data_IF_307570485862
#
_entry.id   IF_307570485862
#
_cell.length_a   1.000
_cell.length_b   1.000
_cell.length_c   1.000
_cell.angle_alpha   90.00
_cell.angle_beta   90.00
_cell.angle_gamma   90.00
#
_symmetry.space_group_name_H-M   'P 1'
#
loop_
_entity.id
_entity.type
_entity.pdbx_description
1 polymer ?
#
# COMPACT_ATOMS: atom_id res chain seq x y z
N UNK A 1 -6.55 -8.32 24.58
CA UNK A 1 -6.97 -8.08 23.25
C UNK A 1 -8.77 -7.90 23.92
N UNK A 2 -9.55 -7.28 24.46
CA UNK A 2 -11.09 -7.04 24.62
C UNK A 2 -11.28 -5.55 22.53
N UNK A 3 -11.88 -7.02 22.13
CA UNK A 3 -12.50 -5.90 21.03
C UNK A 3 -13.84 -5.25 21.06
N UNK A 4 -13.23 -3.87 20.88
CA UNK A 4 -14.68 -2.73 20.97
C UNK A 4 -15.42 -2.79 19.31
N UNK A 5 -15.04 -3.47 18.64
CA UNK A 5 -15.80 -3.52 17.19
C UNK A 5 -17.10 -4.02 16.70
N UNK A 6 -17.70 -4.69 18.02
CA UNK A 6 -18.05 -5.81 18.11
C UNK A 6 -20.04 -6.16 17.32
N UNK A 7 -19.81 -5.12 17.23
CA UNK A 7 -21.34 -5.02 16.46
C UNK A 7 -20.93 -4.84 14.73
N UNK A 8 -19.71 -5.08 14.37
CA UNK A 8 -19.76 -4.23 13.09
C UNK A 8 -18.74 -6.01 12.22
N UNK A 9 -18.38 -5.82 11.09
CA UNK A 9 -17.79 -6.75 10.26
C UNK A 9 -16.08 -6.08 10.25
N UNK A 10 -15.24 -7.01 10.72
CA UNK A 10 -14.27 -6.35 11.28
C UNK A 10 -13.19 -7.80 10.87
N UNK A 11 -11.92 -7.17 10.34
CA UNK A 11 -10.69 -8.09 11.08
C UNK A 11 -10.10 -7.67 11.69
N UNK A 12 -8.89 -8.31 12.90
CA UNK A 12 -7.67 -8.16 13.28
C UNK A 12 -6.80 -8.03 12.44
N UNK A 13 -5.65 -6.41 11.78
CA UNK A 13 -4.89 -6.31 11.27
C UNK A 13 -3.71 -6.34 12.51
N UNK A 14 -2.10 -7.06 11.99
CA UNK A 14 -1.53 -6.39 12.42
C UNK A 14 -0.71 -5.38 11.51
N UNK A 15 0.14 -4.58 12.29
CA UNK A 15 0.44 -3.35 12.13
C UNK A 15 1.44 -2.75 11.04
N UNK A 16 1.53 -3.68 10.17
CA UNK A 16 2.32 -3.50 8.80
C UNK A 16 1.34 -4.47 7.95
N UNK A 17 0.54 -4.68 7.82
CA UNK A 17 -0.68 -4.77 6.96
C UNK A 17 -1.18 -3.63 6.08
N UNK A 18 -1.31 -4.02 4.82
CA UNK A 18 -1.97 -2.92 3.53
C UNK A 18 -3.20 -1.91 4.53
N UNK A 19 -3.85 -2.93 5.59
CA UNK A 19 -4.95 -2.21 5.79
C UNK A 19 -5.16 -1.02 6.78
N UNK A 20 -3.25 -0.54 7.26
CA UNK A 20 -2.83 0.66 8.05
C UNK A 20 -2.05 1.36 7.07
N UNK A 21 -1.11 0.35 6.48
CA UNK A 21 -0.12 1.00 5.62
C UNK A 21 -0.53 1.63 4.44
N UNK A 22 -1.79 1.38 3.67
CA UNK A 22 -2.27 2.17 2.70
C UNK A 22 -2.69 3.79 2.87
N UNK A 23 -2.56 3.96 4.22
CA UNK A 23 -2.66 5.27 4.50
C UNK A 23 -1.66 6.23 4.79
N UNK A 24 -0.48 5.64 4.71
CA UNK A 24 1.17 6.36 4.89
C UNK A 24 1.00 7.18 3.18
N UNK A 25 1.64 8.44 3.06
CA UNK A 25 1.99 8.90 1.89
C UNK A 25 3.43 7.93 1.39
N UNK A 26 3.21 7.59 -0.05
CA UNK A 26 4.45 6.65 -0.79
C UNK A 26 5.91 7.49 -0.18
N UNK A 27 5.78 8.32 -0.04
CA UNK A 27 7.66 9.00 0.32
C UNK A 27 7.91 8.31 1.64
N UNK A 28 6.56 8.14 2.88
CA UNK A 28 7.06 7.39 4.18
C UNK A 28 7.20 6.15 3.71
N UNK A 29 6.38 5.03 3.01
CA UNK A 29 6.67 4.05 2.79
C UNK A 29 8.37 3.52 2.13
N UNK A 30 8.55 4.58 1.10
CA UNK A 30 9.92 4.44 0.55
C UNK A 30 10.89 5.07 1.84
N UNK A 31 10.41 5.95 2.69
CA UNK A 31 11.74 6.13 3.43
C UNK A 31 11.63 4.86 4.64
N UNK A 32 11.26 3.83 5.32
CA UNK A 32 10.54 2.86 5.71
C UNK A 32 11.63 1.53 4.92
N UNK A 33 11.69 1.61 3.30
CA UNK A 33 12.91 0.87 2.46
C UNK A 33 14.34 0.86 2.62
N UNK A 34 14.08 2.13 2.70
CA UNK A 34 15.29 3.37 2.64
C UNK A 34 16.18 2.38 3.89
N UNK A 35 16.08 2.79 5.14
CA UNK A 35 16.19 2.64 6.28
C UNK A 35 16.10 0.68 6.59
N UNK A 36 15.61 0.16 5.70
CA UNK A 36 15.74 -1.55 5.96
C UNK A 36 17.06 -1.83 3.85
N UNK A 37 17.55 -1.11 3.75
CA UNK A 37 18.30 -0.88 2.54
C UNK A 37 18.01 -1.61 1.51
N UNK A 38 16.43 -1.38 1.09
CA UNK A 38 15.74 -2.24 0.23
C UNK A 38 15.44 -1.54 -0.97
N UNK A 39 15.84 -1.78 -2.23
CA UNK A 39 15.65 -1.04 -3.16
C UNK A 39 14.26 -1.20 -3.84
N UNK A 40 13.62 -0.21 -4.47
CA UNK A 40 12.41 0.00 -4.96
C UNK A 40 12.39 0.84 -6.14
N UNK A 41 11.72 0.74 -7.39
CA UNK A 41 11.31 1.09 -8.46
C UNK A 41 10.52 2.43 -8.08
N UNK A 42 11.05 3.68 -8.55
CA UNK A 42 10.28 4.96 -9.11
C UNK A 42 9.92 5.12 -10.61
N UNK A 43 10.42 4.71 -11.30
CA UNK A 43 10.29 4.48 -12.83
C UNK A 43 9.68 3.31 -13.44
N UNK A 44 8.84 3.47 -14.86
CA UNK A 44 8.47 2.66 -14.92
C UNK A 44 9.84 1.74 -15.64
N UNK A 45 9.63 0.21 -15.68
CA UNK A 45 10.46 -0.82 -16.06
C UNK A 45 11.06 -0.48 -17.46
N UNK A 46 12.18 -0.53 -18.23
CA UNK A 46 12.48 -0.60 -19.50
C UNK A 46 12.43 -0.85 -20.76
N UNK A 47 11.48 -2.21 -20.65
CA UNK A 47 10.59 -2.68 -21.48
C UNK A 47 9.11 -2.63 -21.05
N UNK A 48 8.28 -2.00 -20.12
CA UNK A 48 7.71 -1.48 -20.13
C UNK A 48 6.91 -1.11 -21.77
N UNK A 49 5.56 -1.33 -21.81
CA UNK A 49 5.06 -0.80 -23.19
C UNK A 49 4.57 0.57 -22.64
N UNK A 50 4.72 1.57 -24.15
CA UNK A 50 4.39 2.93 -24.10
C UNK A 50 3.05 3.18 -22.98
N UNK A 51 3.14 4.14 -22.58
CA UNK A 51 1.99 4.73 -21.40
C UNK A 51 1.62 6.02 -21.63
N UNK A 52 1.40 6.56 -22.88
CA UNK A 52 0.72 7.70 -23.69
C UNK A 52 -0.37 8.34 -22.73
N UNK A 53 -1.01 7.64 -22.25
CA UNK A 53 -2.29 7.57 -21.20
C UNK A 53 -2.02 8.39 -19.82
N UNK A 54 -0.54 8.01 -19.18
CA UNK A 54 -0.44 8.20 -17.97
C UNK A 54 -0.97 7.20 -17.05
N UNK A 55 -2.00 6.37 -17.40
CA UNK A 55 -2.84 5.59 -16.77
C UNK A 55 -2.26 4.46 -16.44
N UNK A 56 -2.67 4.20 -14.97
CA UNK A 56 -1.98 2.69 -14.82
C UNK A 56 -2.44 1.71 -15.36
N UNK A 57 -1.69 0.52 -15.43
CA UNK A 57 -2.08 -0.45 -16.48
C UNK A 57 -2.13 -1.93 -15.39
N UNK A 58 -2.00 -1.65 -14.15
CA UNK A 58 -2.93 -3.48 -13.25
C UNK A 58 -3.91 -3.64 -13.43
N UNK A 59 -4.15 -4.82 -13.85
CA UNK A 59 -5.20 -5.35 -14.54
C UNK A 59 -6.10 -5.53 -13.15
N UNK A 60 -7.47 -4.84 -13.19
CA UNK A 60 -8.15 -5.43 -12.14
C UNK A 60 -9.77 -5.74 -12.59
N UNK A 61 -10.14 -6.44 -11.62
CA UNK A 61 -11.01 -7.03 -12.56
C UNK A 61 -12.48 -6.40 -11.82
N UNK A 62 -13.25 -6.04 -13.04
CA UNK A 62 -14.36 -4.86 -12.91
C UNK A 62 -15.56 -5.90 -12.85
N UNK A 63 -16.95 -5.24 -12.00
CA UNK A 63 -17.70 -5.32 -12.72
C UNK A 63 -18.55 -5.03 -13.53
N UNK A 64 -19.28 -4.49 -14.77
CA UNK A 64 -20.05 -4.54 -15.96
C UNK A 64 -21.21 -5.03 -15.87
N UNK A 65 -21.83 -4.40 -15.52
CA UNK A 65 -23.37 -4.91 -15.45
C UNK A 65 -23.38 -6.19 -14.31
N UNK A 66 -23.42 -7.22 -15.08
CA UNK A 66 -23.62 -8.65 -14.65
C UNK A 66 -22.03 -9.94 -14.79
N UNK A 67 -21.40 -8.99 -15.50
CA UNK A 67 -20.47 -9.83 -16.51
C UNK A 67 -19.18 -8.84 -15.93
N UNK A 68 -18.14 -9.56 -14.64
CA UNK A 68 -17.41 -9.49 -14.61
C UNK A 68 -15.96 -9.76 -16.00
N UNK A 69 -14.68 -8.36 -16.12
CA UNK A 69 -14.14 -8.52 -16.83
C UNK A 69 -12.43 -7.61 -16.43
N UNK A 70 -11.76 -8.71 -16.85
CA UNK A 70 -10.54 -7.90 -16.41
C UNK A 70 -10.01 -6.33 -17.18
N UNK A 71 -10.08 -5.57 -16.74
CA UNK A 71 -9.12 -3.97 -17.39
C UNK A 71 -8.57 -3.29 -16.54
N UNK A 72 -7.95 -2.27 -17.45
CA UNK A 72 -6.62 -1.92 -16.69
C UNK A 72 -6.67 -0.63 -15.38
N UNK A 73 -6.77 -0.89 -14.26
CA UNK A 73 -7.09 0.00 -13.21
C UNK A 73 -7.53 1.44 -13.89
N UNK A 74 -6.57 2.40 -14.62
CA UNK A 74 -7.09 3.78 -15.67
C UNK A 74 -6.79 4.64 -14.69
N UNK A 75 -6.82 4.78 -13.72
CA UNK A 75 -6.63 5.57 -12.52
C UNK A 75 -4.95 6.42 -12.99
N UNK A 76 -4.90 7.79 -12.70
CA UNK A 76 -3.39 8.62 -13.38
C UNK A 76 -2.61 8.02 -12.31
N UNK A 77 -1.09 8.29 -12.69
CA UNK A 77 -0.27 8.22 -12.33
C UNK A 77 0.55 9.23 -12.19
N UNK A 78 1.63 9.60 -11.20
CA UNK A 78 2.41 10.46 -11.40
C UNK A 78 3.95 9.67 -11.07
N UNK A 79 5.18 10.55 -11.47
CA UNK A 79 6.22 10.68 -11.46
C UNK A 79 6.26 10.11 -9.99
N UNK A 80 7.86 9.26 -10.22
CA UNK A 80 8.27 8.45 -8.96
C UNK A 80 7.52 7.61 -8.39
N UNK A 81 6.46 6.97 -9.12
CA UNK A 81 5.35 5.78 -8.71
C UNK A 81 5.83 5.04 -9.72
N UNK A 82 6.30 4.62 -10.11
CA UNK A 82 7.06 3.33 -11.17
C UNK A 82 5.79 3.19 -12.50
N UNK A 83 5.02 3.96 -13.06
CA UNK A 83 4.01 4.38 -14.04
C UNK A 83 2.84 3.51 -13.07
N UNK A 84 2.80 3.18 -11.74
CA UNK A 84 1.54 3.36 -11.08
C UNK A 84 0.56 4.46 -10.83
N UNK A 85 -0.38 4.34 -10.52
CA UNK A 85 -1.63 5.51 -9.54
C UNK A 85 -1.28 4.82 -8.15
N UNK A 86 -1.54 6.46 -7.00
CA UNK A 86 -0.91 6.30 -5.64
C UNK A 86 -1.32 4.55 -5.22
N UNK A 87 -2.44 4.24 -5.26
CA UNK A 87 -2.99 2.78 -4.81
C UNK A 87 -2.34 1.76 -5.06
N UNK A 88 -2.03 1.53 -6.50
CA UNK A 88 -1.23 0.28 -6.56
C UNK A 88 0.23 0.51 -6.76
N UNK A 89 0.71 1.78 -6.20
CA UNK A 89 2.21 1.96 -6.04
C UNK A 89 2.38 1.71 -4.44
N UNK A 90 1.38 1.92 -3.46
CA UNK A 90 1.65 2.03 -2.34
C UNK A 90 1.11 0.78 -2.26
N UNK A 91 0.54 -0.48 -2.74
CA UNK A 91 0.25 -1.22 -2.82
C UNK A 91 1.84 -2.01 -3.01
N UNK A 92 2.83 -2.18 -4.02
CA UNK A 92 3.47 -2.25 -4.65
C UNK A 92 4.57 -2.07 -3.57
N UNK A 93 5.12 -1.09 -3.26
CA UNK A 93 5.92 -1.11 -1.48
C UNK A 93 5.67 -1.36 0.04
N UNK A 94 4.33 -1.65 -0.29
CA UNK A 94 3.73 -2.49 1.06
C UNK A 94 4.33 -3.89 1.27
N UNK A 95 4.21 -3.98 -0.33
CA UNK A 95 4.66 -5.85 -0.73
C UNK A 95 6.09 -6.22 -0.20
N UNK A 96 6.83 -5.27 -0.60
CA UNK A 96 8.15 -5.47 -0.28
C UNK A 96 8.14 -4.71 1.15
N UNK A 97 7.76 -4.18 1.76
CA UNK A 97 8.18 -4.14 3.08
C UNK A 97 7.51 -5.32 3.90
N UNK A 98 6.52 -6.17 3.48
CA UNK A 98 6.10 -7.31 4.03
C UNK A 98 6.64 -8.52 3.70
N UNK A 99 7.28 -8.35 2.87
CA UNK A 99 8.20 -9.91 1.88
C UNK A 99 9.42 -9.39 3.28
N UNK A 100 9.96 -8.41 3.37
CA UNK A 100 11.15 -8.32 4.05
C UNK A 100 11.26 -7.95 5.65
N UNK A 101 9.81 -8.22 6.12
CA UNK A 101 9.52 -8.25 7.55
C UNK A 101 10.03 -7.00 7.79
N UNK A 102 9.99 -5.65 7.05
CA UNK A 102 10.21 -4.04 8.04
C UNK A 102 9.25 -3.53 9.25
N UNK A 103 9.75 -3.32 9.93
CA UNK A 103 8.55 -3.47 10.68
C UNK A 103 8.19 -1.65 11.03
N UNK A 104 6.72 -1.01 10.53
CA UNK A 104 6.90 0.42 10.27
C UNK A 104 6.90 0.96 11.83
N UNK A 105 6.69 0.91 12.65
CA UNK A 105 7.02 1.16 14.09
C UNK A 105 7.77 2.08 14.33
N UNK A 106 9.03 2.12 14.41
CA UNK A 106 10.14 2.71 14.16
C UNK A 106 10.09 4.35 13.30
N UNK A 107 9.13 4.28 12.68
CA UNK A 107 8.63 5.95 12.08
C UNK A 107 7.67 6.15 12.69
N UNK A 108 6.64 5.41 13.63
CA UNK A 108 6.00 6.08 14.50
C UNK A 108 6.07 7.61 14.89
N UNK A 109 5.34 8.50 15.18
CA UNK A 109 5.54 9.46 16.43
C UNK A 109 4.81 8.47 17.66
N UNK A 110 4.65 10.06 18.91
CA UNK A 110 4.45 9.52 20.18
C UNK A 110 2.43 9.25 19.97
N UNK A 111 1.89 9.25 19.13
CA UNK A 111 0.36 9.32 18.87
C UNK A 111 0.41 7.69 18.39
N UNK A 112 0.92 7.64 17.20
CA UNK A 112 0.79 6.74 16.98
C UNK A 112 1.05 5.33 17.52
N UNK A 113 2.11 5.64 18.56
CA UNK A 113 2.63 4.58 19.11
C UNK A 113 1.72 4.22 20.23
N UNK A 114 1.26 5.05 20.95
CA UNK A 114 0.14 5.17 21.86
C UNK A 114 -1.45 4.32 21.28
N UNK A 115 -1.60 4.93 20.01
CA UNK A 115 -2.94 4.11 19.55
C UNK A 115 -2.35 2.91 19.05
N UNK A 116 -1.43 2.34 18.99
CA UNK A 116 -1.37 0.92 18.40
C UNK A 116 -1.08 0.11 19.89
N UNK A 117 -0.01 0.80 20.96
CA UNK A 117 -0.10 -0.46 21.91
C UNK A 117 -1.48 0.00 22.50
N UNK A 118 -2.48 0.70 22.91
CA UNK A 118 -3.98 0.63 23.15
C UNK A 118 -4.60 -0.36 21.95
N UNK A 119 -4.54 -0.61 21.29
CA UNK A 119 -4.78 -1.61 20.34
C UNK A 119 -4.07 -2.75 20.37
N UNK A 120 -3.28 -3.02 20.69
CA UNK A 120 -2.19 -4.76 20.62
C UNK A 120 -2.63 -5.01 21.76
N UNK A 121 -2.27 -3.88 22.75
CA UNK A 121 -1.71 -4.46 24.33
C UNK A 121 -2.66 -4.33 25.57
N UNK A 122 -4.13 -3.60 25.13
CA UNK A 122 -5.06 -3.44 25.90
C UNK A 122 -5.56 -4.51 25.95
#
# INVERSE_FOLDING_TARGET
PQCHLRGSLHGHHPRDCLFYLRDWAPARLQQLLQTGNIAFETEPPPDAPPNPTGQCPVPEQKELGVTLRDEPCGRDTAPGQAGLCRAHYTEYLVSLINRHGLDPAPLYDAAELRAAAERHLA
#
